data_IF_639389600800
#
_entry.id   IF_639389600800
#
_cell.length_a   1.000
_cell.length_b   1.000
_cell.length_c   1.000
_cell.angle_alpha   90.00
_cell.angle_beta   90.00
_cell.angle_gamma   90.00
#
_symmetry.space_group_name_H-M   'P 1'
#
loop_
_entity.id
_entity.type
_entity.pdbx_description
1 polymer ?
#
# COMPACT_ATOMS: atom_id res chain seq x y z
N UNK A 1 -17.64 -19.18 4.49
CA UNK A 1 -17.60 -17.90 5.30
C UNK A 1 -17.36 -16.47 5.37
N UNK A 2 -18.33 -15.84 4.97
CA UNK A 2 -18.18 -14.68 4.14
C UNK A 2 -17.36 -13.37 4.59
N UNK A 3 -16.61 -12.58 4.41
CA UNK A 3 -15.13 -12.13 4.60
C UNK A 3 -15.66 -11.09 4.75
N UNK A 4 -15.92 -10.61 6.53
CA UNK A 4 -16.72 -9.73 7.17
C UNK A 4 -15.94 -8.32 6.88
N UNK A 5 -16.35 -6.99 5.83
CA UNK A 5 -16.10 -6.23 5.61
C UNK A 5 -15.74 -5.14 7.13
N UNK A 6 -15.06 -5.42 7.13
CA UNK A 6 -14.22 -4.14 8.52
C UNK A 6 -13.98 -2.72 7.65
N UNK A 7 -14.82 -1.96 7.85
CA UNK A 7 -14.94 -0.54 7.60
C UNK A 7 -13.83 0.18 8.94
N UNK A 8 -12.57 0.24 8.44
CA UNK A 8 -11.35 0.60 9.77
C UNK A 8 -12.16 2.17 9.45
N UNK A 9 -11.95 2.66 10.90
CA UNK A 9 -12.29 4.15 11.00
C UNK A 9 -10.98 4.55 11.04
N UNK A 10 -10.45 5.43 9.93
CA UNK A 10 -9.80 6.75 9.20
C UNK A 10 -9.30 7.77 10.63
N UNK A 11 -8.77 7.39 11.66
CA UNK A 11 -8.22 8.76 12.26
C UNK A 11 -7.72 9.03 12.01
N UNK A 12 -8.43 10.51 12.31
CA UNK A 12 -8.16 11.63 11.86
C UNK A 12 -6.44 12.20 11.81
N UNK A 13 -5.85 13.04 11.19
CA UNK A 13 -4.34 13.69 11.77
C UNK A 13 -3.35 13.05 11.27
N UNK A 14 -3.13 11.32 11.31
CA UNK A 14 -1.98 10.78 10.87
C UNK A 14 -1.87 10.91 9.01
N UNK A 15 -0.51 11.59 8.13
CA UNK A 15 -0.52 11.71 7.34
C UNK A 15 -0.77 10.04 6.72
N UNK A 16 -1.64 9.75 6.26
CA UNK A 16 -2.47 8.52 5.65
C UNK A 16 -1.01 8.63 4.32
N UNK A 17 -0.50 7.36 4.74
CA UNK A 17 0.86 7.27 3.46
C UNK A 17 0.33 6.52 1.97
N UNK A 18 0.66 5.70 1.27
CA UNK A 18 0.36 5.65 0.30
C UNK A 18 -1.17 5.37 -0.11
N UNK A 19 -2.25 5.87 -0.80
CA UNK A 19 -4.07 5.20 -0.90
C UNK A 19 -3.91 4.35 -1.71
N UNK A 20 -4.92 3.81 -1.90
CA UNK A 20 -5.02 3.06 -3.21
C UNK A 20 -6.18 4.60 -3.90
N UNK A 21 -5.68 4.68 -5.35
CA UNK A 21 -6.62 5.63 -6.31
C UNK A 21 -7.41 4.80 -6.66
N UNK A 22 -8.04 3.74 -6.22
CA UNK A 22 -9.38 2.91 -6.72
C UNK A 22 -10.20 3.50 -5.82
N UNK A 23 -9.95 2.74 -4.66
CA UNK A 23 -11.23 2.43 -3.54
C UNK A 23 -10.84 3.38 -2.29
N UNK A 24 -9.58 3.90 -2.16
CA UNK A 24 -9.47 5.01 -0.79
C UNK A 24 -8.50 4.22 -0.01
N UNK A 25 -8.63 3.33 0.31
CA UNK A 25 -8.23 2.26 1.37
C UNK A 25 -6.53 2.29 0.82
N UNK A 26 -6.29 2.77 2.40
CA UNK A 26 -4.97 2.58 2.90
C UNK A 26 -3.77 1.68 3.61
N UNK A 27 -5.11 0.31 3.20
CA UNK A 27 -4.83 -1.19 4.07
C UNK A 27 -3.78 -1.48 2.29
N UNK A 28 -2.34 -2.03 2.56
CA UNK A 28 -1.60 -2.49 1.60
C UNK A 28 -1.35 -3.42 2.32
N UNK A 29 -0.94 -4.63 1.60
CA UNK A 29 0.00 -5.43 1.41
C UNK A 29 1.23 -5.79 1.04
N UNK A 30 2.28 -5.82 1.61
CA UNK A 30 3.93 -5.37 0.35
C UNK A 30 3.48 -7.08 -0.25
N UNK A 31 3.81 -7.31 -1.38
CA UNK A 31 4.13 -8.44 -2.13
C UNK A 31 5.05 -8.56 -2.67
N UNK A 32 6.36 -7.66 -2.82
CA UNK A 32 7.50 -8.17 -3.10
C UNK A 32 8.34 -6.40 -3.00
N UNK A 33 9.29 -7.02 -2.50
CA UNK A 33 10.25 -5.49 -2.19
C UNK A 33 11.50 -6.21 -2.95
N UNK A 34 12.54 -5.24 -4.01
CA UNK A 34 13.44 -5.70 -4.69
C UNK A 34 14.39 -4.21 -4.04
N UNK A 35 15.40 -4.30 -3.73
CA UNK A 35 16.68 -3.17 -3.86
C UNK A 35 17.23 -3.60 -5.11
N UNK A 36 16.99 -1.87 -5.83
CA UNK A 36 17.90 -2.07 -6.72
C UNK A 36 19.22 -1.57 -6.52
N UNK A 37 20.38 -2.02 -7.53
CA UNK A 37 21.78 -1.40 -7.68
C UNK A 37 21.37 0.35 -7.95
N UNK A 38 22.32 0.84 -6.93
CA UNK A 38 22.10 2.61 -6.89
C UNK A 38 21.04 3.33 -5.70
N UNK A 39 21.21 2.39 -4.87
CA UNK A 39 20.15 2.58 -3.45
C UNK A 39 18.60 2.69 -3.49
N UNK A 40 18.15 2.51 -4.34
CA UNK A 40 16.66 2.27 -4.95
C UNK A 40 15.85 1.39 -4.82
N UNK A 41 14.83 1.29 -3.47
CA UNK A 41 14.04 0.11 -2.98
C UNK A 41 12.97 0.19 -3.75
N UNK A 42 11.94 -0.69 -4.46
CA UNK A 42 11.21 -0.99 -5.41
C UNK A 42 10.43 -1.53 -4.35
N UNK A 43 9.14 -1.47 -3.70
CA UNK A 43 8.45 -2.13 -3.03
C UNK A 43 6.65 -1.86 -4.13
N UNK A 44 6.48 -3.54 -4.20
CA UNK A 44 5.13 -3.57 -4.61
C UNK A 44 4.34 -3.94 -3.51
N UNK A 45 3.32 -3.68 -3.70
CA UNK A 45 2.23 -3.00 -2.72
C UNK A 45 0.66 -3.42 -3.38
N UNK A 46 -0.28 -4.44 -3.08
CA UNK A 46 -1.73 -4.97 -3.05
C UNK A 46 -2.50 -4.53 -2.27
N UNK A 47 -3.56 -4.05 -2.40
CA UNK A 47 -5.14 -3.27 -1.68
C UNK A 47 -5.33 -4.52 -1.51
N UNK A 48 -5.48 -4.85 -0.26
CA UNK A 48 -6.47 -5.88 0.79
C UNK A 48 -7.64 -5.75 0.51
N UNK A 49 -8.02 -4.39 -0.13
CA UNK A 49 -9.88 -3.95 -0.15
C UNK A 49 -10.12 -4.98 -1.79
N UNK A 50 -9.60 -3.94 -2.78
CA UNK A 50 -9.91 -3.87 -4.11
C UNK A 50 -8.83 -4.79 -4.92
N UNK A 51 -8.10 -5.65 -4.35
CA UNK A 51 -6.52 -6.40 -4.63
C UNK A 51 -6.33 -5.80 -5.87
N UNK A 52 -6.12 -4.68 -5.99
CA UNK A 52 -5.19 -3.90 -6.69
C UNK A 52 -3.83 -3.85 -6.50
N UNK A 53 -2.72 -3.93 -7.07
CA UNK A 53 -1.28 -3.69 -7.18
C UNK A 53 -0.76 -2.30 -8.09
N UNK A 54 0.25 -2.03 -6.94
CA UNK A 54 1.01 -0.78 -7.30
C UNK A 54 2.13 -0.92 -7.02
N UNK A 55 3.33 -0.12 -7.39
CA UNK A 55 4.44 -0.13 -7.05
C UNK A 55 5.40 1.28 -6.61
N UNK A 56 5.83 1.70 -5.89
CA UNK A 56 6.50 2.48 -4.83
C UNK A 56 8.00 2.26 -5.02
N UNK A 57 8.68 2.92 -5.72
CA UNK A 57 10.28 3.34 -5.42
C UNK A 57 10.62 4.59 -4.68
N UNK A 58 11.25 4.38 -3.89
CA UNK A 58 11.93 4.88 -2.52
C UNK A 58 13.41 5.00 -3.12
N UNK A 59 13.54 6.45 -3.38
CA UNK A 59 15.12 6.98 -3.31
C UNK A 59 15.57 7.15 -2.11
N UNK A 60 16.88 6.36 -1.51
CA UNK A 60 17.01 7.31 -0.33
C UNK A 60 18.07 7.87 -1.13
N UNK A 61 18.11 9.24 -1.30
CA UNK A 61 19.01 10.16 -1.36
C UNK A 61 20.34 10.70 -0.12
#
# INVERSE_FOLDING_TARGET
MPRVKQSIPTREGERLGVVCRHCGCAHHRVVYLKRLPGGVLLRRRECRHCGRRFSTREQAS
#
